data_IF_293050628899
#
_entry.id   IF_293050628899
#
_cell.length_a   1.000
_cell.length_b   1.000
_cell.length_c   1.000
_cell.angle_alpha   90.00
_cell.angle_beta   90.00
_cell.angle_gamma   90.00
#
_symmetry.space_group_name_H-M   'P 1'
#
loop_
_entity.id
_entity.type
_entity.pdbx_description
1 polymer ?
#
# COMPACT_ATOMS: atom_id res chain seq x y z
N UNK A 1 -17.59 17.35 30.69
CA UNK A 1 -17.37 16.94 29.09
C UNK A 1 -16.18 16.42 29.15
N UNK A 2 -16.04 15.17 29.50
CA UNK A 2 -14.22 14.79 28.74
C UNK A 2 -13.88 13.98 27.78
N UNK A 3 -14.96 13.72 27.04
CA UNK A 3 -15.09 13.01 25.94
C UNK A 3 -14.62 13.68 24.72
N UNK A 4 -14.60 14.86 24.69
CA UNK A 4 -13.91 15.58 23.17
C UNK A 4 -12.13 16.30 23.56
N UNK A 5 -11.57 15.91 25.22
CA UNK A 5 -10.51 15.81 25.05
C UNK A 5 -9.68 14.40 24.97
N UNK A 6 -10.18 13.79 25.31
CA UNK A 6 -9.77 12.02 24.59
C UNK A 6 -9.69 12.23 23.14
N UNK A 7 -10.44 12.95 22.06
CA UNK A 7 -10.37 12.40 20.56
C UNK A 7 -9.70 13.69 20.36
N UNK A 8 -8.93 15.33 20.96
CA UNK A 8 -8.35 16.02 21.01
C UNK A 8 -6.59 15.63 21.07
N UNK A 9 -6.82 14.82 21.55
CA UNK A 9 -5.48 13.71 22.28
C UNK A 9 -4.97 12.73 21.46
N UNK A 10 -5.99 11.56 20.90
CA UNK A 10 -5.98 11.03 19.81
C UNK A 10 -5.30 11.60 18.64
N UNK A 11 -6.00 12.63 18.19
CA UNK A 11 -5.80 13.69 17.05
C UNK A 11 -4.79 13.91 16.96
N UNK A 12 -4.27 14.48 18.26
CA UNK A 12 -3.57 15.13 18.20
C UNK A 12 -1.77 14.38 18.56
N UNK A 13 -2.17 12.72 19.10
CA UNK A 13 -1.31 11.86 18.86
C UNK A 13 -0.88 11.22 17.57
N UNK A 14 -2.07 11.27 16.99
CA UNK A 14 -1.34 10.72 15.69
C UNK A 14 -1.05 11.71 14.75
N UNK A 15 -1.32 13.36 14.74
CA UNK A 15 -0.67 14.38 14.19
C UNK A 15 0.81 14.64 14.63
N UNK A 16 1.16 13.91 15.54
CA UNK A 16 2.20 14.04 16.24
C UNK A 16 3.43 13.00 15.51
N UNK A 17 2.83 11.99 16.11
CA UNK A 17 3.40 10.51 15.83
C UNK A 17 4.21 10.81 13.98
N UNK A 18 3.33 11.14 12.89
CA UNK A 18 3.95 11.32 11.84
C UNK A 18 5.52 12.20 12.09
N UNK A 19 5.42 13.13 12.73
CA UNK A 19 6.85 14.25 12.93
C UNK A 19 7.92 13.38 13.55
N UNK A 20 7.30 12.52 14.61
CA UNK A 20 8.44 11.44 15.08
C UNK A 20 9.29 10.68 14.75
N UNK A 21 8.74 9.94 13.60
CA UNK A 21 9.07 9.15 12.49
C UNK A 21 9.94 9.46 11.21
N UNK A 22 9.73 10.22 10.97
CA UNK A 22 10.53 11.15 10.42
C UNK A 22 12.50 11.62 10.38
N UNK A 23 12.30 10.85 11.70
CA UNK A 23 13.57 11.75 12.20
C UNK A 23 15.10 10.74 11.54
N UNK A 24 14.60 9.87 10.46
CA UNK A 24 15.58 8.61 9.94
C UNK A 24 15.91 9.28 8.89
N UNK A 25 16.95 10.36 8.51
CA UNK A 25 17.94 10.71 7.27
C UNK A 25 18.80 9.21 7.14
N UNK A 26 18.34 8.33 5.97
CA UNK A 26 19.26 7.35 5.78
C UNK A 26 18.65 6.26 4.13
N UNK A 27 17.62 7.02 3.57
CA UNK A 27 16.70 6.28 2.82
C UNK A 27 16.40 7.07 1.85
N UNK A 28 16.88 8.75 1.38
CA UNK A 28 16.88 9.10 -0.03
C UNK A 28 17.00 8.49 -1.35
N UNK A 29 17.68 7.62 -1.02
CA UNK A 29 17.94 6.35 -2.39
C UNK A 29 17.42 5.53 -2.95
N UNK A 30 15.94 5.43 -1.58
CA UNK A 30 15.23 4.24 -1.76
C UNK A 30 14.51 4.39 -2.85
N UNK A 31 14.32 3.01 -3.89
CA UNK A 31 13.12 3.12 -4.90
C UNK A 31 11.90 2.90 -4.17
N UNK A 32 11.23 4.19 -4.63
CA UNK A 32 9.88 3.95 -3.98
C UNK A 32 8.59 2.69 -4.46
N UNK A 33 9.25 2.17 -5.59
CA UNK A 33 8.39 0.97 -5.97
C UNK A 33 8.67 -0.12 -4.90
N UNK A 34 9.81 0.02 -4.70
CA UNK A 34 10.45 -1.45 -3.66
C UNK A 34 10.03 -1.33 -2.42
N UNK A 35 9.58 0.19 -1.63
CA UNK A 35 9.44 0.68 -0.95
C UNK A 35 7.38 0.20 -0.58
N UNK A 36 6.96 0.44 -1.75
CA UNK A 36 5.82 -0.11 -1.61
C UNK A 36 5.64 -1.38 -2.05
N UNK A 37 6.93 -2.31 -2.80
CA UNK A 37 6.55 -4.09 -2.51
C UNK A 37 6.73 -4.42 -0.67
N UNK A 38 7.62 -4.19 -0.47
CA UNK A 38 8.06 -4.01 1.11
C UNK A 38 6.93 -4.13 1.78
N UNK A 39 6.25 -2.73 1.75
CA UNK A 39 4.91 -2.82 2.53
C UNK A 39 3.57 -3.90 2.31
N UNK A 40 3.76 -4.45 1.12
CA UNK A 40 3.28 -5.50 0.63
C UNK A 40 3.02 -6.64 1.42
N UNK A 41 4.54 -7.14 1.72
CA UNK A 41 4.96 -8.13 2.41
C UNK A 41 5.09 -8.10 3.65
N UNK A 42 5.10 -7.12 4.26
CA UNK A 42 5.26 -7.14 5.70
C UNK A 42 4.20 -6.81 6.18
N UNK A 43 4.13 -8.10 7.44
CA UNK A 43 3.48 -8.55 8.17
C UNK A 43 3.80 -8.17 9.58
N UNK A 44 3.79 -6.82 10.62
CA UNK A 44 4.01 -6.34 11.20
C UNK A 44 3.63 -4.90 11.24
N UNK A 45 2.61 -5.32 12.68
CA UNK A 45 1.38 -3.91 12.44
C UNK A 45 1.76 -2.42 12.61
N UNK A 46 3.05 -2.01 13.87
CA UNK A 46 4.08 -1.57 14.19
C UNK A 46 4.85 -1.25 12.88
N UNK A 47 5.66 -1.93 12.41
CA UNK A 47 6.06 -1.32 10.68
C UNK A 47 5.53 -0.74 9.56
N UNK A 48 4.58 -0.82 9.52
CA UNK A 48 3.58 -1.01 8.14
C UNK A 48 2.95 0.82 8.54
N UNK A 49 2.91 1.52 9.33
CA UNK A 49 2.55 2.85 9.82
C UNK A 49 4.01 3.81 9.01
N UNK A 50 4.54 3.87 10.04
CA UNK A 50 6.00 4.35 9.57
C UNK A 50 6.28 4.07 8.48
N UNK A 51 6.47 2.92 7.48
CA UNK A 51 6.89 2.40 6.08
C UNK A 51 5.57 3.65 5.17
N UNK A 52 4.69 2.99 5.49
CA UNK A 52 3.40 4.03 4.58
C UNK A 52 3.55 5.50 4.74
N UNK A 53 3.92 5.98 5.74
CA UNK A 53 4.24 7.48 5.43
C UNK A 53 5.34 8.19 4.73
N UNK A 54 6.36 7.09 5.08
CA UNK A 54 7.89 7.01 4.64
C UNK A 54 7.35 7.12 3.04
N UNK A 55 6.28 6.34 2.56
CA UNK A 55 6.29 6.32 1.10
C UNK A 55 5.30 7.64 0.87
N UNK A 56 4.47 8.13 1.64
CA UNK A 56 3.83 9.34 0.83
C UNK A 56 4.50 10.59 1.27
N UNK A 57 5.36 10.95 2.09
CA UNK A 57 6.50 11.60 2.12
C UNK A 57 7.18 12.05 0.92
N UNK A 58 7.55 10.45 0.84
CA UNK A 58 8.79 10.41 -0.51
C UNK A 58 7.84 10.78 -1.77
N UNK A 59 6.50 10.13 -2.26
CA UNK A 59 6.10 10.94 -3.25
C UNK A 59 5.35 12.23 -3.38
N UNK A 60 5.17 12.92 -2.17
CA UNK A 60 4.68 14.28 -1.75
C UNK A 60 6.27 15.02 -2.37
N UNK A 61 7.47 14.52 -1.87
CA UNK A 61 8.57 15.00 -2.36
C UNK A 61 9.36 15.11 -3.69
N UNK A 62 8.20 14.14 -4.82
CA UNK A 62 8.56 14.05 -6.17
C UNK A 62 8.15 15.21 -7.18
N UNK A 63 8.76 15.22 -8.29
CA UNK A 63 8.59 16.33 -8.97
C UNK A 63 7.54 15.43 -9.70
N UNK A 64 7.14 16.76 -10.98
CA UNK A 64 5.77 15.81 -11.64
C UNK A 64 5.69 14.74 -12.35
N UNK A 65 6.94 14.83 -13.01
CA UNK A 65 7.44 13.50 -14.19
C UNK A 65 7.98 12.71 -13.27
N UNK A 66 8.65 12.71 -12.40
CA UNK A 66 9.07 11.19 -11.59
C UNK A 66 7.78 10.59 -10.65
N UNK A 67 6.18 11.75 -10.75
CA UNK A 67 5.38 10.83 -10.15
C UNK A 67 4.54 10.45 -10.98
N UNK A 68 4.72 10.65 -12.70
CA UNK A 68 4.16 10.42 -13.59
C UNK A 68 4.97 8.61 -13.77
N UNK A 69 6.07 8.80 -13.42
CA UNK A 69 7.36 7.48 -14.05
C UNK A 69 6.78 6.46 -12.49
N UNK A 70 6.68 7.03 -11.75
CA UNK A 70 6.30 5.98 -10.41
C UNK A 70 4.90 5.51 -10.13
N UNK A 71 3.76 6.44 -11.12
CA UNK A 71 2.55 5.49 -11.35
C UNK A 71 2.49 4.89 -12.71
N UNK A 72 3.33 4.47 -13.93
CA UNK A 72 3.62 3.57 -15.03
C UNK A 72 4.33 2.68 -14.17
N UNK A 73 5.26 2.79 -13.47
CA UNK A 73 5.88 1.52 -12.61
C UNK A 73 5.13 0.91 -11.81
N UNK A 74 4.20 1.49 -10.94
CA UNK A 74 2.75 0.51 -10.27
C UNK A 74 2.34 0.23 -10.74
N UNK A 75 1.70 0.36 -11.85
CA UNK A 75 0.53 -0.04 -13.03
C UNK A 75 1.89 -1.33 -13.25
N UNK A 76 2.33 -1.25 -13.68
CA UNK A 76 3.68 -2.45 -14.44
C UNK A 76 3.93 -3.58 -13.56
N UNK A 77 4.47 -3.23 -12.51
CA UNK A 77 4.49 -3.87 -11.53
C UNK A 77 4.02 -4.30 -10.59
N UNK A 78 2.97 -3.84 -9.92
CA UNK A 78 2.02 -4.59 -9.19
C UNK A 78 0.54 -4.45 -9.63
N UNK A 79 0.75 -4.73 -11.08
CA UNK A 79 -0.99 -4.87 -11.89
C UNK A 79 -1.45 -5.97 -11.44
N UNK A 80 -2.08 -6.53 -12.20
CA UNK A 80 -2.47 -8.52 -11.73
C UNK A 80 -1.53 -9.09 -12.23
N UNK A 81 -1.54 -10.16 -11.45
CA UNK A 81 -0.54 -11.30 -11.93
C UNK A 81 -1.60 -12.33 -12.94
N UNK A 82 -1.22 -11.82 -14.32
CA UNK A 82 -1.92 -12.41 -15.62
C UNK A 82 -1.53 -14.09 -15.90
N UNK A 83 -0.53 -14.95 -14.82
CA UNK A 83 -0.14 -16.22 -14.79
C UNK A 83 -0.72 -16.91 -13.88
N UNK A 84 -1.29 -16.16 -12.60
CA UNK A 84 -1.84 -16.37 -11.71
C UNK A 84 -4.02 -16.50 -12.25
N UNK A 85 -3.94 -15.06 -13.07
CA UNK A 85 -5.23 -15.01 -13.19
C UNK A 85 -5.63 -15.67 -14.32
N UNK A 86 -4.70 -16.39 -15.60
CA UNK A 86 -5.01 -17.13 -16.18
C UNK A 86 -5.26 -19.06 -15.98
N UNK A 87 -4.69 -18.73 -14.93
CA UNK A 87 -4.60 -20.57 -13.79
C UNK A 87 -5.89 -20.22 -13.81
N UNK A 88 -6.70 -19.23 -12.77
CA UNK A 88 -7.80 -19.70 -11.94
C UNK A 88 -9.04 -19.24 -13.45
N UNK A 89 -8.71 -18.58 -14.33
CA UNK A 89 -9.60 -19.09 -15.63
C UNK A 89 -9.92 -20.32 -16.44
N UNK A 90 -8.79 -20.85 -16.35
CA UNK A 90 -8.61 -22.10 -16.90
C UNK A 90 -9.27 -22.85 -16.04
N UNK A 91 -9.14 -23.06 -15.11
CA UNK A 91 -9.30 -24.34 -13.81
C UNK A 91 -11.32 -24.02 -13.18
N UNK A 92 -12.03 -22.85 -14.66
CA UNK A 92 -13.54 -22.74 -14.15
C UNK A 92 -13.97 -23.49 -14.68
N UNK A 93 -15.52 -23.53 -13.84
CA UNK A 93 -16.45 -24.22 -14.91
C UNK A 93 -17.67 -23.96 -13.81
N UNK A 94 -18.97 -23.80 -15.30
CA UNK A 94 -20.28 -23.02 -14.88
C UNK A 94 -20.48 -24.15 -13.45
N UNK A 95 -21.06 -23.44 -12.55
CA UNK A 95 -21.52 -23.68 -11.21
C UNK A 95 -20.24 -23.80 -10.40
N UNK A 96 -19.60 -23.96 -10.59
CA UNK A 96 -18.18 -23.98 -9.44
C UNK A 96 -17.79 -22.53 -9.09
N UNK A 97 -18.59 -22.43 -7.77
CA UNK A 97 -18.36 -21.22 -7.31
C UNK A 97 -17.47 -20.62 -6.55
N UNK A 98 -16.37 -21.92 -6.04
CA UNK A 98 -15.13 -21.38 -5.52
C UNK A 98 -13.94 -21.15 -6.42
N UNK A 99 -13.94 -21.93 -7.96
CA UNK A 99 -13.53 -21.44 -8.82
C UNK A 99 -13.32 -20.11 -9.44
N UNK A 100 -14.79 -19.40 -9.56
CA UNK A 100 -15.37 -18.11 -9.36
C UNK A 100 -14.48 -17.18 -8.55
N UNK A 101 -14.55 -17.07 -7.22
CA UNK A 101 -14.08 -16.99 -6.21
C UNK A 101 -12.31 -16.40 -6.91
N UNK A 102 -12.08 -17.45 -7.05
CA UNK A 102 -10.31 -17.90 -7.32
C UNK A 102 -10.41 -16.78 -8.51
N UNK A 103 -11.08 -16.61 -9.28
CA UNK A 103 -10.61 -15.46 -10.44
C UNK A 103 -10.88 -13.89 -9.90
N UNK A 104 -12.12 -13.46 -9.16
CA UNK A 104 -12.17 -12.37 -8.11
C UNK A 104 -10.68 -12.33 -7.28
N UNK A 105 -10.36 -13.14 -7.16
CA UNK A 105 -9.46 -12.80 -5.55
C UNK A 105 -7.83 -12.37 -7.22
N UNK A 106 -7.73 -13.66 -8.34
CA UNK A 106 -6.79 -13.38 -8.87
C UNK A 106 -6.68 -12.10 -9.82
N UNK A 107 -7.94 -11.38 -9.85
CA UNK A 107 -8.46 -10.45 -10.66
C UNK A 107 -7.60 -8.67 -10.25
N UNK A 108 -7.57 -9.07 -9.06
CA UNK A 108 -7.13 -7.85 -8.22
C UNK A 108 -5.83 -7.42 -8.26
N UNK A 109 -5.72 -6.79 -8.88
CA UNK A 109 -4.44 -5.65 -8.96
C UNK A 109 -3.43 -5.50 -7.60
N UNK A 110 -2.42 -5.53 -7.44
CA UNK A 110 -1.67 -5.56 -6.23
C UNK A 110 -1.47 -3.99 -5.72
N UNK A 111 -2.01 -3.08 -6.61
CA UNK A 111 -2.24 -1.72 -6.60
C UNK A 111 -3.43 -1.51 -5.45
N UNK A 112 -4.21 -2.48 -5.76
CA UNK A 112 -5.85 -2.11 -4.90
C UNK A 112 -5.43 -2.67 -2.92
N UNK A 113 -4.20 -3.47 -2.67
CA UNK A 113 -3.95 -4.14 -1.93
C UNK A 113 -3.10 -2.76 -1.12
N UNK A 114 -2.22 -2.16 -2.02
CA UNK A 114 -1.62 -0.90 -1.28
C UNK A 114 -2.21 -0.10 -1.21
N UNK A 115 -3.53 0.36 -1.86
CA UNK A 115 -3.81 1.23 -1.27
C UNK A 115 -5.14 1.09 -0.24
N UNK A 116 -4.88 0.01 0.41
CA UNK A 116 -5.97 -0.70 1.87
C UNK A 116 -4.72 -0.30 2.41
N UNK A 117 -2.73 -0.96 2.34
CA UNK A 117 -2.05 -0.61 3.22
C UNK A 117 -2.09 0.72 3.52
N UNK A 118 -1.29 1.39 2.53
CA UNK A 118 -1.29 2.76 2.35
C UNK A 118 -2.25 3.65 3.65
N UNK A 119 -3.38 3.13 3.56
CA UNK A 119 -4.47 3.79 4.36
C UNK A 119 -4.95 3.36 6.09
N UNK A 120 -4.54 2.71 5.75
CA UNK A 120 -4.30 1.66 7.53
C UNK A 120 -3.52 2.23 8.37
N UNK A 121 -2.07 2.68 8.06
CA UNK A 121 -1.37 3.34 8.26
C UNK A 121 -1.46 4.63 8.87
#
# INVERSE_FOLDING_TARGET
MPQSRLLNDVLALVAQGRRRLLGRHGEADRDPVEMCRELLSDRGEATGLASALMILDRYEAMPHDARLEFFRRLNTELGVDDAALGAAIAAWSPGDVDAARRIHFAAEPRTQALIRALNRA
#
